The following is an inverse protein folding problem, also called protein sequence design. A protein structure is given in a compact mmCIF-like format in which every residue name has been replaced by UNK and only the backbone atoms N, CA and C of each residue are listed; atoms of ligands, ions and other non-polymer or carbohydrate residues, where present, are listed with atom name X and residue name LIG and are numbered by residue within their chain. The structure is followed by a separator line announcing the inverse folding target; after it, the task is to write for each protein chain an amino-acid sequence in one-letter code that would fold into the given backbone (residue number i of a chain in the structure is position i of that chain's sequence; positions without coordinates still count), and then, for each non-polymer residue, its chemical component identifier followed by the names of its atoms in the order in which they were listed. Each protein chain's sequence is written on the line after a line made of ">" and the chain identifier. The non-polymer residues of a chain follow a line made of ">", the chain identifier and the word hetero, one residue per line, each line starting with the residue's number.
data_IF_272339636168
#
_entry.id   IF_272339636168
#
_cell.length_a   1.000
_cell.length_b   1.000
_cell.length_c   1.000
_cell.angle_alpha   90.00
_cell.angle_beta   90.00
_cell.angle_gamma   90.00
#
_symmetry.space_group_name_H-M   'P 1'
#
loop_
_entity.id
_entity.type
_entity.pdbx_description
1 polymer ?
#
# COMPACT_ATOMS: atom_id res chain seq x y z
N UNK A 1 -7.42 12.51 0.91
CA UNK A 1 -8.55 13.40 1.49
C UNK A 1 -8.40 14.78 0.21
N UNK A 2 -7.59 14.81 -0.47
CA UNK A 2 -7.59 15.63 -1.45
C UNK A 2 -8.36 15.88 -2.29
N UNK A 3 -7.91 16.93 -3.35
CA UNK A 3 -8.90 17.22 -4.54
C UNK A 3 -7.66 16.60 -5.77
N UNK A 4 -8.56 15.96 -6.54
CA UNK A 4 -7.61 15.27 -7.65
C UNK A 4 -7.96 16.85 -8.95
N UNK A 5 -7.41 17.33 -9.84
CA UNK A 5 -7.02 17.63 -10.99
C UNK A 5 -6.49 17.40 -11.96
N UNK A 6 -7.41 16.55 -13.01
CA UNK A 6 -6.76 16.46 -13.65
C UNK A 6 -6.72 17.41 -14.87
N UNK A 7 -5.27 17.58 -15.74
CA UNK A 7 -4.67 18.71 -16.30
C UNK A 7 -4.86 17.91 -17.36
N UNK A 8 -5.03 18.12 -18.92
CA UNK A 8 -5.04 17.83 -20.03
C UNK A 8 -4.59 19.16 -20.97
N UNK A 9 -3.46 19.03 -22.23
CA UNK A 9 -2.91 19.75 -23.03
C UNK A 9 -3.36 20.37 -24.22
N UNK A 10 -4.05 21.04 -24.50
CA UNK A 10 -4.44 21.16 -25.95
C UNK A 10 -3.28 21.43 -27.15
N UNK A 11 -3.48 20.99 -28.25
CA UNK A 11 -2.81 21.54 -29.25
C UNK A 11 -2.65 22.89 -29.78
N UNK A 12 -2.07 23.21 -30.59
CA UNK A 12 -1.63 24.91 -31.10
C UNK A 12 -3.17 25.70 -31.98
N UNK A 13 -3.78 24.66 -31.97
CA UNK A 13 -5.17 24.98 -32.74
C UNK A 13 -5.78 24.81 -31.78
N UNK A 14 -6.11 24.65 -30.11
CA UNK A 14 -7.09 24.53 -29.19
C UNK A 14 -7.71 23.23 -28.88
N UNK A 15 -7.54 22.37 -29.52
CA UNK A 15 -8.32 21.23 -29.85
C UNK A 15 -7.62 20.26 -28.80
N UNK A 16 -8.35 19.27 -28.59
CA UNK A 16 -7.46 18.21 -27.60
C UNK A 16 -7.05 16.67 -28.43
N UNK A 17 -5.92 16.14 -28.41
CA UNK A 17 -5.43 15.36 -29.27
C UNK A 17 -6.22 14.09 -28.58
N UNK A 18 -6.76 13.49 -29.64
CA UNK A 18 -7.56 12.26 -29.70
C UNK A 18 -7.31 10.46 -28.59
N UNK A 19 -6.07 10.50 -28.43
CA UNK A 19 -5.74 10.03 -27.33
C UNK A 19 -6.43 10.29 -25.66
N UNK A 20 -6.46 11.68 -25.70
CA UNK A 20 -6.52 12.27 -24.54
C UNK A 20 -8.79 12.19 -24.13
N UNK A 21 -9.20 12.45 -25.67
CA UNK A 21 -10.07 12.84 -25.82
C UNK A 21 -10.74 10.65 -25.53
N UNK A 22 -10.25 9.63 -25.60
CA UNK A 22 -10.40 8.61 -25.71
C UNK A 22 -10.34 8.02 -23.96
N UNK A 23 -9.14 8.44 -23.66
CA UNK A 23 -8.87 8.56 -22.11
C UNK A 23 -10.13 9.06 -20.84
N UNK A 24 -10.54 10.42 -21.64
CA UNK A 24 -11.41 10.76 -20.91
C UNK A 24 -12.89 10.39 -21.01
N UNK A 25 -13.43 9.84 -22.68
CA UNK A 25 -14.15 9.55 -22.38
C UNK A 25 -14.20 7.61 -21.97
N UNK A 26 -13.10 6.91 -21.42
CA UNK A 26 -13.11 5.73 -20.71
C UNK A 26 -13.41 6.38 -19.28
N UNK A 27 -13.00 7.65 -18.48
CA UNK A 27 -12.67 7.99 -17.02
C UNK A 27 -14.30 8.58 -17.54
N UNK A 28 -15.12 8.72 -18.13
CA UNK A 28 -16.32 9.73 -18.09
C UNK A 28 -17.23 7.67 -17.84
N UNK A 29 -17.24 6.75 -18.88
CA UNK A 29 -17.73 5.57 -19.18
C UNK A 29 -17.89 5.06 -17.20
N UNK A 30 -16.91 4.74 -16.66
CA UNK A 30 -16.45 4.83 -14.99
C UNK A 30 -17.11 5.11 -14.65
N UNK A 31 -17.31 6.94 -14.39
CA UNK A 31 -17.85 7.38 -13.82
C UNK A 31 -19.19 7.81 -13.81
N UNK A 32 -19.99 7.12 -14.85
CA UNK A 32 -21.17 6.96 -15.36
C UNK A 32 -21.86 6.00 -14.15
N UNK A 33 -20.98 4.87 -13.92
CA UNK A 33 -21.62 3.63 -13.08
C UNK A 33 -21.00 3.79 -11.61
N UNK A 34 -19.70 4.03 -11.23
CA UNK A 34 -19.02 4.12 -10.08
C UNK A 34 -18.79 5.59 -9.47
N UNK A 35 -19.71 6.88 -9.94
CA UNK A 35 -19.42 8.37 -9.55
C UNK A 35 -19.95 8.12 -7.74
N UNK A 36 -20.61 7.29 -7.41
CA UNK A 36 -21.51 7.53 -5.54
C UNK A 36 -19.93 6.86 -5.21
N UNK A 37 -19.37 6.11 -5.79
CA UNK A 37 -17.92 5.70 -4.67
C UNK A 37 -16.72 7.27 -4.68
N UNK A 38 -17.05 8.55 -5.05
CA UNK A 38 -15.97 8.88 -5.73
C UNK A 38 -16.63 10.61 -5.02
N UNK A 39 -18.29 11.12 -5.41
CA UNK A 39 -18.44 12.43 -5.07
C UNK A 39 -19.49 12.00 -3.65
N UNK A 40 -19.06 13.07 -2.85
CA UNK A 40 -19.15 13.00 -1.70
C UNK A 40 -18.74 12.16 -0.54
N UNK A 41 -17.98 11.58 -0.80
CA UNK A 41 -16.96 10.48 -0.16
C UNK A 41 -15.43 11.65 0.92
N UNK A 42 -14.95 10.81 1.95
CA UNK A 42 -14.07 10.99 2.40
C UNK A 42 -12.75 9.86 1.76
N UNK A 43 -11.78 10.50 2.60
CA UNK A 43 -10.55 9.85 2.91
C UNK A 43 -11.04 8.02 3.45
N UNK A 44 -9.95 7.16 2.79
CA UNK A 44 -10.27 5.91 3.37
C UNK A 44 -10.11 5.79 4.93
N UNK A 45 -10.62 5.09 6.18
CA UNK A 45 -10.76 4.93 7.07
C UNK A 45 -9.37 3.36 7.00
N UNK A 46 -9.05 3.09 6.50
CA UNK A 46 -7.47 2.15 6.09
C UNK A 46 -6.60 2.75 5.94
N UNK A 47 -5.64 2.32 6.74
CA UNK A 47 -3.96 2.76 6.73
C UNK A 47 -3.71 2.36 5.24
N UNK A 48 -3.84 1.42 4.65
CA UNK A 48 -3.80 0.81 3.30
C UNK A 48 -4.19 -0.73 3.13
N UNK A 49 -4.56 -0.65 1.62
CA UNK A 49 -5.06 -1.91 1.59
C UNK A 49 -4.51 -2.32 0.02
N UNK A 50 -3.56 -3.57 -0.03
CA UNK A 50 -3.13 -4.48 -1.07
C UNK A 50 -3.81 -4.20 -2.33
N UNK A 51 -4.81 -4.18 -2.28
CA UNK A 51 -5.47 -4.96 -3.76
C UNK A 51 -6.41 -3.24 -4.04
N UNK A 52 -6.16 -2.25 -3.66
CA UNK A 52 -6.83 -0.77 -4.18
C UNK A 52 -7.06 0.16 -3.12
N UNK A 53 -8.01 0.90 -3.34
CA UNK A 53 -8.68 1.37 -2.54
C UNK A 53 -9.64 1.81 -1.57
N UNK A 54 -9.69 2.71 -1.29
CA UNK A 54 -10.93 2.97 -0.64
C UNK A 54 -11.42 4.59 0.12
N UNK A 55 -12.85 4.54 0.04
CA UNK A 55 -13.48 5.99 0.48
C UNK A 55 -14.62 5.86 1.33
N UNK A 56 -14.84 6.70 1.99
CA UNK A 56 -16.10 6.35 2.65
C UNK A 56 -17.27 7.15 2.70
N UNK A 57 -18.36 6.98 3.14
CA UNK A 57 -19.51 7.90 3.33
C UNK A 57 -20.22 7.95 4.36
N UNK A 58 -20.32 8.90 5.44
CA UNK A 58 -21.34 9.17 6.80
C UNK A 58 -22.28 9.38 6.38
N UNK A 59 -23.20 8.25 7.08
CA UNK A 59 -24.52 8.54 6.93
C UNK A 59 -25.21 8.80 8.65
N UNK A 60 -26.23 9.30 8.97
CA UNK A 60 -26.96 9.29 10.14
C UNK A 60 -26.56 7.72 10.67
N UNK A 61 -27.16 6.71 10.44
CA UNK A 61 -27.30 5.55 11.07
C UNK A 61 -26.10 4.54 10.60
N UNK A 62 -25.12 5.10 10.35
CA UNK A 62 -23.75 4.20 9.60
C UNK A 62 -23.15 4.92 8.58
N UNK A 63 -22.19 3.94 8.19
CA UNK A 63 -20.96 4.17 7.21
C UNK A 63 -21.45 3.26 6.42
N UNK A 64 -20.98 3.53 4.76
CA UNK A 64 -21.22 3.13 3.50
C UNK A 64 -19.44 3.20 3.16
N UNK A 65 -18.47 1.95 3.10
CA UNK A 65 -16.98 1.76 2.27
C UNK A 65 -17.72 1.46 1.10
N UNK A 66 -16.74 2.04 -0.03
CA UNK A 66 -16.67 2.07 -1.53
C UNK A 66 -14.98 1.54 -1.91
N UNK A 67 -14.72 -0.07 -2.16
CA UNK A 67 -13.86 -0.75 -2.27
C UNK A 67 -13.39 -0.75 -3.57
N UNK A 68 -12.62 0.54 -4.15
CA UNK A 68 -11.95 0.00 -5.55
C UNK A 68 -10.69 -0.39 -5.18
N UNK A 69 -11.11 -2.01 -6.38
CA UNK A 69 -10.26 -2.83 -6.31
C UNK A 69 -9.72 -3.11 -7.67
N UNK A 70 -8.02 -2.66 -7.75
CA UNK A 70 -7.63 -2.82 -8.88
C UNK A 70 -6.93 -4.22 -9.11
N UNK A 71 -6.15 -4.43 -7.79
CA UNK A 71 -5.74 -6.18 -8.22
C UNK A 71 -6.66 -6.95 -7.68
N UNK A 72 -7.11 -8.13 -8.73
CA UNK A 72 -8.42 -8.46 -8.57
C UNK A 72 -8.30 -9.73 -8.02
N UNK A 73 -8.93 -10.47 -6.90
CA UNK A 73 -8.59 -11.57 -6.29
C UNK A 73 -8.16 -13.00 -7.19
N UNK A 74 -6.85 -13.58 -6.85
CA UNK A 74 -7.16 -15.05 -8.12
C UNK A 74 -7.71 -15.76 -7.60
N UNK A 75 -7.89 -15.89 -5.98
CA UNK A 75 -8.54 -16.70 -5.00
C UNK A 75 -9.76 -16.94 -5.12
N UNK A 76 -10.41 -15.59 -5.04
CA UNK A 76 -11.88 -15.95 -5.16
C UNK A 76 -12.42 -15.23 -3.83
N UNK A 77 -11.54 -14.63 -2.94
CA UNK A 77 -11.82 -14.12 -2.15
C UNK A 77 -11.08 -12.73 -1.35
N UNK A 78 -11.54 -11.38 -0.97
CA UNK A 78 -11.31 -10.52 -1.13
C UNK A 78 -11.25 -9.62 0.69
N UNK A 79 -9.99 -9.80 1.43
CA UNK A 79 -9.79 -9.62 2.73
C UNK A 79 -9.81 -7.75 2.65
N UNK A 80 -11.01 -7.87 3.37
CA UNK A 80 -10.72 -6.73 3.89
C UNK A 80 -9.94 -5.79 5.20
N UNK A 81 -9.23 -5.40 5.27
CA UNK A 81 -8.13 -6.54 6.85
C UNK A 81 -8.96 -5.10 7.62
N UNK A 82 -8.94 -6.23 9.00
CA UNK A 82 -9.10 -5.50 10.55
C UNK A 82 -10.63 -4.33 10.06
N UNK A 83 -11.25 -5.05 9.59
CA UNK A 83 -12.95 -4.30 9.62
C UNK A 83 -13.57 -5.41 10.61
N UNK A 84 -13.86 -4.59 11.73
CA UNK A 84 -14.64 -5.49 13.22
C UNK A 84 -16.00 -5.19 13.14
N UNK A 85 -16.13 -3.78 12.34
CA UNK A 85 -17.40 -3.67 12.24
C UNK A 85 -18.36 -4.51 11.73
N UNK A 86 -19.97 -4.97 12.35
CA UNK A 86 -20.90 -5.87 11.43
C UNK A 86 -20.87 -4.86 10.08
N UNK A 87 -21.24 -5.84 9.19
CA UNK A 87 -21.78 -5.54 7.64
C UNK A 87 -22.87 -6.17 7.11
N UNK A 88 -23.59 -5.29 6.80
CA UNK A 88 -25.49 -5.31 6.57
C UNK A 88 -25.46 -5.72 5.70
N UNK A 89 -24.44 -5.62 4.35
CA UNK A 89 -24.39 -6.20 2.80
C UNK A 89 -23.29 -5.54 2.17
N UNK A 90 -23.03 -6.55 1.66
CA UNK A 90 -21.52 -6.13 0.46
C UNK A 90 -22.50 -6.07 -0.57
N UNK A 91 -22.48 -5.19 -1.89
CA UNK A 91 -22.29 -5.72 -3.55
C UNK A 91 -21.50 -4.91 -4.20
N UNK A 92 -21.51 -5.70 -5.52
CA UNK A 92 -20.96 -4.84 -6.64
C UNK A 92 -21.69 -3.49 -6.97
N UNK A 93 -21.45 -1.77 -6.91
CA UNK A 93 -21.89 -0.77 -7.47
C UNK A 93 -22.12 -1.15 -8.22
N UNK A 94 -21.41 -1.81 -9.71
CA UNK A 94 -21.91 -1.19 -10.92
C UNK A 94 -23.37 -1.88 -11.29
N UNK A 95 -23.77 -3.07 -10.66
CA UNK A 95 -24.36 -4.18 -10.65
C UNK A 95 -25.98 -4.00 -10.36
N UNK A 96 -25.25 -4.31 -8.78
CA UNK A 96 -26.09 -4.11 -7.48
C UNK A 96 -25.97 -5.83 -7.05
N UNK A 97 -25.46 -6.24 -7.79
CA UNK A 97 -25.03 -7.68 -6.99
C UNK A 97 -24.74 -7.88 -5.57
N UNK A 98 -25.11 -8.64 -4.74
CA UNK A 98 -25.25 -9.27 -4.14
C UNK A 98 -24.28 -9.65 -3.92
N UNK A 99 -23.08 -10.04 -2.95
CA UNK A 99 -22.29 -10.68 -2.38
C UNK A 99 -21.72 -11.27 -1.14
N UNK A 100 -21.72 -13.20 -1.02
CA UNK A 100 -21.27 -13.45 0.22
C UNK A 100 -20.45 -13.07 1.02
N UNK A 101 -20.07 -12.57 2.39
CA UNK A 101 -19.25 -12.27 3.36
C UNK A 101 -18.85 -13.29 4.10
N UNK A 102 -17.93 -13.22 4.99
CA UNK A 102 -18.06 -13.91 6.32
C UNK A 102 -16.68 -12.70 7.37
N UNK A 103 -17.12 -12.94 8.45
CA UNK A 103 -16.27 -12.28 9.36
C UNK A 103 -15.24 -13.24 10.39
N UNK A 104 -14.31 -12.70 9.79
CA UNK A 104 -13.05 -13.73 10.37
C UNK A 104 -12.00 -12.59 11.37
N UNK A 105 -11.27 -13.43 12.02
CA UNK A 105 -9.80 -12.54 12.90
C UNK A 105 -9.00 -11.71 12.52
N UNK A 106 -8.98 -11.43 10.99
CA UNK A 106 -8.25 -11.03 10.25
C UNK A 106 -9.20 -9.64 9.69
N UNK A 107 -9.76 -9.90 9.83
CA UNK A 107 -11.51 -8.75 8.99
C UNK A 107 -12.70 -9.50 8.18
N UNK A 108 -13.13 -8.65 7.62
CA UNK A 108 -14.21 -9.44 6.69
C UNK A 108 -13.43 -9.62 5.57
N UNK A 109 -13.88 -10.75 4.89
CA UNK A 109 -13.72 -11.81 3.94
C UNK A 109 -15.31 -11.90 2.88
N UNK A 110 -15.08 -11.24 1.51
CA UNK A 110 -16.10 -10.92 0.90
C UNK A 110 -15.57 -12.42 -0.49
N UNK A 111 -16.98 -12.70 -0.90
CA UNK A 111 -16.63 -13.68 -2.01
C UNK A 111 -16.98 -13.35 -3.24
N UNK A 112 -15.87 -13.00 -4.14
CA UNK A 112 -15.47 -12.22 -5.34
C UNK A 112 -16.09 -13.02 -6.52
N UNK A 113 -16.47 -12.53 -7.43
CA UNK A 113 -16.78 -13.75 -9.30
C UNK A 113 -15.67 -14.05 -9.57
N UNK A 114 -15.47 -14.71 -10.52
CA UNK A 114 -14.19 -14.97 -11.19
C UNK A 114 -13.68 -14.12 -11.98
N UNK A 115 -14.69 -12.99 -12.28
CA UNK A 115 -13.86 -11.79 -13.11
C UNK A 115 -14.32 -10.70 -12.57
N UNK A 116 -13.28 -9.87 -12.45
CA UNK A 116 -13.86 -8.12 -12.12
C UNK A 116 -14.74 -7.63 -13.34
N UNK A 117 -15.76 -7.23 -13.32
CA UNK A 117 -16.65 -6.16 -14.14
C UNK A 117 -16.03 -5.28 -14.44
N UNK A 118 -14.92 -4.31 -14.06
CA UNK A 118 -14.37 -3.35 -15.07
C UNK A 118 -12.76 -3.82 -14.63
N UNK A 119 -12.15 -3.32 -15.38
CA UNK A 119 -10.58 -4.51 -15.87
C UNK A 119 -9.65 -3.47 -15.63
N UNK A 120 -10.21 -2.12 -14.55
CA UNK A 120 -9.51 -0.91 -13.95
C UNK A 120 -9.88 -0.85 -12.88
N UNK A 121 -11.27 -0.85 -12.63
CA UNK A 121 -11.03 -1.04 -10.98
C UNK A 121 -12.87 -1.15 -10.78
N UNK A 122 -13.19 -1.98 -10.45
CA UNK A 122 -14.04 -3.44 -9.94
C UNK A 122 -14.95 -2.15 -8.71
N UNK A 123 -16.17 -1.98 -8.42
CA UNK A 123 -15.83 -0.91 -7.31
C UNK A 123 -16.78 -2.21 -6.11
N UNK A 124 -16.56 -2.12 -4.92
CA UNK A 124 -17.65 -3.18 -4.19
C UNK A 124 -18.43 -1.90 -3.22
N UNK A 125 -19.54 -1.93 -2.73
CA UNK A 125 -20.30 -1.13 -1.50
C UNK A 125 -20.71 -1.81 -0.66
N UNK A 126 -20.36 -1.66 0.59
CA UNK A 126 -20.13 -2.55 1.96
C UNK A 126 -21.33 -1.23 2.64
N UNK A 127 -22.18 -1.83 3.32
CA UNK A 127 -23.17 -1.02 4.22
C UNK A 127 -22.89 -1.41 5.90
N UNK A 128 -22.09 -0.26 6.69
CA UNK A 128 -21.80 -0.47 7.93
C UNK A 128 -22.76 0.20 9.12
N UNK A 129 -23.54 -1.03 9.62
CA UNK A 129 -24.18 0.35 10.46
C UNK A 129 -23.98 0.28 11.81
N UNK A 130 -23.77 1.70 12.43
CA UNK A 130 -23.69 2.25 13.88
C UNK A 130 -22.02 2.64 13.21
N UNK A 131 -21.52 2.74 14.22
CA UNK A 131 -20.05 3.05 14.40
C UNK A 131 -19.40 2.36 13.46
N UNK A 132 -18.45 2.74 12.84
CA UNK A 132 -17.11 2.25 12.20
C UNK A 132 -16.02 2.14 13.18
N UNK A 133 -16.02 0.65 13.14
CA UNK A 133 -15.00 0.30 13.84
C UNK A 133 -13.53 -0.51 13.15
N UNK A 134 -12.63 -0.28 13.06
CA UNK A 134 -11.16 -0.83 12.38
C UNK A 134 -10.12 -1.20 13.18
N UNK A 135 -9.72 -2.38 13.59
CA UNK A 135 -8.61 -2.75 14.28
C UNK A 135 -7.18 -2.22 13.10
N UNK A 136 -6.03 -2.34 13.51
CA UNK A 136 -4.41 -2.09 13.06
C UNK A 136 -4.30 -3.54 12.80
N UNK A 137 -3.88 -3.74 11.80
CA UNK A 137 -3.55 -4.84 10.92
C UNK A 137 -2.10 -4.60 10.92
N UNK A 138 -1.44 -5.33 11.25
CA UNK A 138 -0.06 -5.59 11.27
C UNK A 138 0.49 -6.69 10.69
N UNK A 139 1.97 -6.78 10.08
CA UNK A 139 2.51 -7.46 9.14
C UNK A 139 2.70 -8.80 10.49
N UNK A 140 2.44 -9.65 9.78
CA UNK A 140 3.65 -10.86 10.67
C UNK A 140 4.27 -11.78 10.30
N UNK A 141 4.72 -12.39 10.83
CA UNK A 141 5.94 -13.74 10.40
C UNK A 141 5.29 -14.76 9.70
N UNK A 142 5.68 -15.05 8.61
CA UNK A 142 5.36 -16.83 8.18
C UNK A 142 5.50 -17.64 8.94
N UNK A 143 5.23 -19.02 9.23
CA UNK A 143 5.67 -20.50 9.37
C UNK A 143 7.50 -20.46 10.36
N UNK A 144 8.35 -20.25 9.36
CA UNK A 144 9.54 -20.28 9.00
C UNK A 144 9.83 -18.98 9.95
N UNK A 145 9.19 -17.85 10.57
CA UNK A 145 9.61 -16.85 10.98
C UNK A 145 9.61 -15.61 10.24
N UNK A 146 10.02 -15.56 8.87
CA UNK A 146 10.26 -14.93 8.41
C UNK A 146 9.28 -13.22 8.24
N UNK A 147 9.55 -12.46 8.15
CA UNK A 147 8.60 -11.49 7.84
C UNK A 147 9.04 -10.61 6.43
N UNK A 148 8.15 -10.46 5.99
CA UNK A 148 8.03 -10.06 4.68
C UNK A 148 7.54 -8.67 4.99
N UNK A 149 8.36 -7.34 4.69
CA UNK A 149 7.88 -5.82 4.73
C UNK A 149 8.06 -4.95 3.11
N UNK A 150 6.83 -5.32 2.38
CA UNK A 150 6.81 -4.90 0.67
C UNK A 150 6.33 -3.45 0.91
N UNK A 151 6.97 -2.62 -0.37
CA UNK A 151 6.92 -1.32 -0.65
C UNK A 151 5.43 -1.15 -0.21
N UNK A 152 4.05 -1.45 -0.52
CA UNK A 152 2.74 -1.84 -0.42
C UNK A 152 2.25 -1.04 1.00
N UNK A 153 2.69 -2.02 2.46
CA UNK A 153 2.38 -1.56 3.20
C UNK A 153 3.13 -0.77 3.73
N UNK A 154 4.45 -0.01 3.71
CA UNK A 154 4.85 1.43 3.93
C UNK A 154 4.57 2.04 4.55
N UNK A 155 4.93 2.66 5.58
CA UNK A 155 4.62 4.15 5.79
C UNK A 155 5.41 5.31 5.74
N UNK A 156 5.15 6.55 5.25
CA UNK A 156 5.99 7.19 5.06
C UNK A 156 5.84 8.96 6.40
N UNK A 157 6.47 8.48 7.21
CA UNK A 157 6.46 9.30 8.40
C UNK A 157 7.07 10.37 7.74
N UNK A 158 6.66 12.29 8.36
CA UNK A 158 6.65 13.30 8.01
C UNK A 158 8.59 13.32 7.98
N UNK A 159 9.08 13.75 7.31
CA UNK A 159 10.51 14.28 7.37
C UNK A 159 10.67 15.56 8.53
N UNK A 160 11.58 16.18 8.91
CA UNK A 160 12.06 17.90 9.67
C UNK A 160 11.78 18.36 8.32
N UNK A 161 12.03 18.48 7.25
CA UNK A 161 12.22 18.89 5.60
C UNK A 161 11.90 17.91 4.41
N UNK A 162 11.93 19.02 3.55
CA UNK A 162 11.81 18.21 2.00
C UNK A 162 10.69 17.44 1.96
N UNK A 163 10.45 16.65 1.02
CA UNK A 163 9.19 15.45 0.83
C UNK A 163 9.71 13.89 1.15
N UNK A 164 8.63 13.26 0.82
CA UNK A 164 8.44 12.22 1.35
C UNK A 164 9.18 11.40 0.02
N UNK A 165 9.32 9.90 0.23
CA UNK A 165 9.56 9.27 -0.93
C UNK A 165 7.97 9.13 -1.72
N UNK A 166 7.89 8.21 -2.54
CA UNK A 166 6.40 7.83 -3.24
C UNK A 166 6.52 6.21 -3.45
N UNK A 167 5.52 5.66 -2.98
CA UNK A 167 4.99 4.32 -3.84
C UNK A 167 4.47 4.25 -5.12
N UNK A 168 5.11 3.98 -5.75
CA UNK A 168 5.13 3.71 -7.40
C UNK A 168 4.72 2.19 -7.59
N UNK A 169 3.28 1.84 -8.42
CA UNK A 169 3.13 0.61 -8.71
C UNK A 169 3.64 0.55 -10.15
N UNK A 170 4.71 0.16 -10.25
CA UNK A 170 5.53 -0.05 -11.95
C UNK A 170 5.02 -1.30 -12.65
N UNK A 171 5.10 -1.23 -13.50
CA UNK A 171 5.64 -2.27 -14.81
C UNK A 171 6.38 -3.46 -13.98
N UNK A 172 7.06 -3.38 -13.33
CA UNK A 172 7.87 -4.68 -12.72
C UNK A 172 7.40 -4.91 -11.40
N UNK A 173 6.85 -4.08 -10.76
CA UNK A 173 6.34 -4.60 -8.90
C UNK A 173 6.22 -3.57 -8.24
N UNK A 174 5.87 -3.50 -7.28
CA UNK A 174 5.22 -2.30 -6.60
C UNK A 174 6.96 -1.93 -5.78
N UNK A 175 6.18 -0.22 -5.64
CA UNK A 175 8.35 -0.18 -5.20
C UNK A 175 8.00 1.46 -4.07
N UNK A 176 9.13 2.02 -3.54
CA UNK A 176 9.02 3.04 -3.11
C UNK A 176 10.72 3.84 -3.92
N UNK A 177 10.16 4.68 -4.59
CA UNK A 177 10.73 5.55 -5.44
C UNK A 177 10.92 7.18 -4.86
N UNK A 178 11.67 7.60 -6.16
CA UNK A 178 11.58 9.15 -5.68
C UNK A 178 12.20 9.64 -4.39
N UNK A 179 12.85 8.78 -3.79
CA UNK A 179 13.33 8.51 -2.55
C UNK A 179 14.94 10.02 -2.69
N UNK A 180 14.74 11.28 -2.78
CA UNK A 180 15.37 12.06 -2.67
C UNK A 180 16.10 12.86 -2.16
N UNK A 181 15.26 12.70 -1.02
CA UNK A 181 14.90 13.41 0.06
C UNK A 181 16.09 12.66 1.62
N UNK A 182 17.11 12.77 2.38
CA UNK A 182 18.21 11.86 3.12
C UNK A 182 17.20 11.97 4.72
N UNK A 183 16.27 13.02 4.82
CA UNK A 183 15.76 12.90 6.06
C UNK A 183 14.55 12.31 5.98
N UNK A 184 14.25 11.68 4.44
CA UNK A 184 12.98 11.15 5.12
C UNK A 184 13.05 9.20 5.00
N UNK A 185 12.50 9.01 6.17
CA UNK A 185 12.27 7.40 6.64
C UNK A 185 10.88 6.72 6.17
N UNK A 186 11.15 5.67 5.67
CA UNK A 186 10.08 4.65 5.64
C UNK A 186 10.36 3.70 6.34
N UNK A 187 8.70 3.36 6.84
CA UNK A 187 8.56 2.52 8.02
C UNK A 187 7.79 1.34 7.70
N UNK A 188 7.34 0.43 8.53
CA UNK A 188 6.68 -0.72 8.55
C UNK A 188 6.47 -1.16 10.28
N UNK A 189 5.14 -1.57 10.50
CA UNK A 189 4.51 -2.16 11.52
C UNK A 189 4.31 -3.55 11.56
N UNK A 190 4.73 -4.26 12.62
CA UNK A 190 4.81 -5.60 12.47
C UNK A 190 4.36 -6.33 13.78
N UNK A 191 3.93 -7.33 14.34
CA UNK A 191 4.10 -7.97 15.21
C UNK A 191 4.07 -9.44 15.47
N UNK A 192 4.31 -10.42 16.29
CA UNK A 192 4.25 -11.21 16.32
C UNK A 192 5.69 -12.16 16.17
N UNK A 193 6.44 -11.52 15.87
CA UNK A 193 8.58 -11.72 15.76
C UNK A 193 8.46 -12.33 17.32
N UNK A 194 9.35 -13.33 17.20
CA UNK A 194 9.93 -13.79 18.44
C UNK A 194 11.21 -13.22 18.60
N UNK A 195 11.62 -13.20 19.77
CA UNK A 195 12.82 -11.90 20.45
C UNK A 195 14.01 -13.03 19.90
N UNK A 196 15.52 -12.18 19.06
CA UNK A 196 16.43 -12.90 18.15
C UNK A 196 17.02 -12.07 17.49
N UNK A 197 18.45 -12.60 16.83
CA UNK A 197 19.13 -11.79 15.57
C UNK A 197 18.06 -12.33 14.57
N UNK A 198 17.78 -11.19 13.23
CA UNK A 198 17.44 -11.46 12.21
C UNK A 198 18.58 -10.87 11.37
N UNK A 199 18.56 -11.56 9.89
CA UNK A 199 19.13 -11.32 8.63
C UNK A 199 18.21 -10.35 8.18
N UNK A 200 18.92 -8.80 8.00
CA UNK A 200 18.22 -7.66 7.39
C UNK A 200 18.30 -7.88 5.32
N UNK A 201 17.47 -8.12 4.78
CA UNK A 201 17.77 -8.66 3.54
C UNK A 201 17.28 -7.31 2.52
N UNK A 202 17.57 -6.48 2.24
CA UNK A 202 16.44 -5.56 0.81
C UNK A 202 16.52 -5.44 -0.52
N UNK A 203 15.72 -5.83 -0.98
CA UNK A 203 15.46 -5.77 -3.02
C UNK A 203 15.19 -4.40 -3.23
N UNK A 204 16.77 -3.93 -4.05
CA UNK A 204 16.50 -2.24 -3.98
C UNK A 204 17.09 -2.23 -5.71
N UNK A 205 16.95 -1.16 -6.07
CA UNK A 205 17.70 -0.65 -7.46
C UNK A 205 18.38 0.59 -7.02
N UNK A 206 19.23 1.03 -7.98
CA UNK A 206 19.84 2.06 -7.78
C UNK A 206 20.88 2.59 -8.58
N UNK A 207 21.64 3.38 -9.32
CA UNK A 207 22.73 3.88 -10.30
C UNK A 207 23.73 4.51 -9.08
N UNK A 208 24.06 4.63 -8.01
CA UNK A 208 25.24 5.24 -7.20
C UNK A 208 25.26 3.85 -5.97
N UNK A 209 25.99 3.83 -5.46
CA UNK A 209 26.24 3.46 -4.03
C UNK A 209 25.65 4.50 -2.83
N UNK A 210 24.70 3.87 -1.71
CA UNK A 210 24.03 4.92 -1.14
C UNK A 210 24.83 4.06 0.77
N UNK A 211 23.87 4.57 1.21
CA UNK A 211 24.41 3.83 2.67
C UNK A 211 22.85 3.93 3.19
N UNK A 212 21.98 3.35 4.24
CA UNK A 212 21.33 3.00 4.82
C UNK A 212 21.44 2.86 6.38
N UNK A 213 20.42 3.74 7.28
CA UNK A 213 20.35 2.71 9.06
C UNK A 213 19.07 2.14 9.07
N UNK A 214 19.28 0.92 9.40
CA UNK A 214 17.59 0.27 9.64
C UNK A 214 17.54 -0.24 11.29
N UNK A 215 16.69 0.82 11.52
CA UNK A 215 16.24 0.65 13.02
C UNK A 215 14.90 -0.41 13.73
N UNK A 216 15.11 -0.77 14.77
CA UNK A 216 14.25 -1.51 15.25
C UNK A 216 14.47 -1.04 17.28
N UNK A 217 13.48 -0.01 17.61
CA UNK A 217 13.68 0.15 18.82
C UNK A 217 14.34 0.91 18.91
N UNK A 218 15.55 -0.01 20.14
CA UNK A 218 17.10 1.20 20.28
C UNK A 218 18.28 0.32 19.30
N UNK A 219 17.42 -0.85 18.85
CA UNK A 219 18.75 -1.05 17.87
C UNK A 219 19.31 -0.29 16.51
N UNK A 220 19.97 -0.56 16.19
CA UNK A 220 20.54 0.42 14.74
C UNK A 220 21.76 -0.42 13.92
N UNK A 221 21.24 -0.65 12.89
CA UNK A 221 21.85 -1.13 11.86
C UNK A 221 22.33 -0.01 10.84
N UNK A 222 23.99 0.13 10.49
CA UNK A 222 24.36 1.05 9.56
C UNK A 222 25.46 0.22 8.34
N UNK A 223 24.47 0.15 7.38
CA UNK A 223 24.27 -0.59 6.18
C UNK A 223 24.32 -0.03 5.07
N UNK A 224 25.75 -0.89 4.21
CA UNK A 224 26.11 -0.10 2.90
C UNK A 224 25.06 -0.54 1.78
N UNK A 225 24.33 0.34 0.55
CA UNK A 225 23.66 -0.24 -0.42
C UNK A 225 24.23 -0.17 -1.76
N UNK A 226 24.80 -1.02 -2.46
CA UNK A 226 25.55 -1.34 -3.60
C UNK A 226 24.89 -0.52 -4.69
N UNK A 227 25.45 -0.42 -5.70
CA UNK A 227 24.42 0.21 -6.95
C UNK A 227 24.00 -1.24 -8.16
N UNK A 228 22.80 -0.89 -8.64
CA UNK A 228 22.55 -1.96 -9.73
C UNK A 228 22.59 -1.57 -11.09
N UNK A 229 23.11 -0.69 -10.78
CA UNK A 229 23.89 0.40 -12.27
C UNK A 229 22.35 0.59 -13.17
N UNK A 230 20.99 0.43 -12.75
CA UNK A 230 19.86 0.86 -13.34
C UNK A 230 18.75 0.84 -12.33
N UNK A 231 17.93 1.34 -12.38
CA UNK A 231 16.86 1.85 -11.75
C UNK A 231 15.82 0.42 -11.80
N UNK A 232 15.82 -0.45 -12.78
CA UNK A 232 15.00 -1.49 -13.15
C UNK A 232 15.46 -2.84 -12.90
N UNK A 233 16.43 -2.74 -12.38
CA UNK A 233 17.67 -3.66 -12.03
C UNK A 233 17.52 -4.12 -10.95
N UNK A 234 16.46 -5.14 -10.46
CA UNK A 234 16.43 -5.16 -8.50
C UNK A 234 17.21 -6.37 -8.49
N UNK A 235 18.22 -6.00 -7.63
CA UNK A 235 18.61 -7.13 -6.84
C UNK A 235 18.82 -7.18 -5.15
N UNK A 236 18.06 -8.50 -4.26
CA UNK A 236 18.49 -8.65 -2.74
C UNK A 236 19.79 -8.45 -2.30
N UNK A 237 19.81 -7.80 -0.95
CA UNK A 237 21.01 -7.30 -0.39
C UNK A 237 20.57 -7.37 1.06
N UNK A 238 22.01 -8.62 1.27
CA UNK A 238 22.10 -8.47 2.58
C UNK A 238 22.60 -7.34 3.30
N UNK A 239 21.86 -6.74 4.29
CA UNK A 239 21.97 -5.47 4.76
C UNK A 239 23.33 -5.57 6.24
N UNK A 240 22.69 -6.56 6.65
CA UNK A 240 23.59 -7.34 8.23
C UNK A 240 22.45 -7.82 8.82
N UNK A 241 22.66 -7.80 10.68
CA UNK A 241 21.83 -8.55 11.56
C UNK A 241 21.46 -7.43 12.43
N UNK A 242 20.40 -7.41 12.62
CA UNK A 242 19.10 -6.81 13.47
C UNK A 242 18.89 -7.48 14.85
N UNK A 243 18.89 -6.93 15.68
CA UNK A 243 18.31 -7.74 17.16
C UNK A 243 16.73 -7.06 17.55
N UNK A 244 15.95 -8.27 17.42
CA UNK A 244 14.47 -7.47 18.07
C UNK A 244 14.46 -8.59 19.66
N UNK A 245 14.54 -7.26 20.32
CA UNK A 245 14.61 -7.58 21.93
C UNK A 245 13.44 -8.60 22.57
N UNK A 246 12.49 -7.59 21.97
CA UNK A 246 11.06 -8.30 22.84
C UNK A 246 10.04 -8.62 21.72
N UNK A 247 9.10 -9.46 22.02
CA UNK A 247 8.07 -10.09 21.57
C UNK A 247 6.65 -8.84 21.43
N UNK A 248 5.90 -8.46 20.39
CA UNK A 248 4.72 -7.62 20.08
C UNK A 248 5.22 -6.79 19.36
N UNK A 249 4.42 -5.89 19.39
CA UNK A 249 4.09 -4.70 18.32
C UNK A 249 5.60 -4.32 18.07
N UNK A 250 6.09 -3.96 16.71
CA UNK A 250 7.35 -3.17 16.09
C UNK A 250 7.64 -2.45 15.30
N UNK A 251 8.14 -1.64 15.41
CA UNK A 251 8.18 -0.57 14.53
C UNK A 251 10.01 -0.79 13.65
N UNK A 252 10.40 -1.06 12.57
CA UNK A 252 11.41 -1.11 11.40
C UNK A 252 11.03 -0.14 10.87
N UNK A 253 12.56 0.65 10.87
CA UNK A 253 12.40 2.05 10.20
C UNK A 253 13.59 1.88 9.03
N UNK A 254 13.25 2.45 7.99
CA UNK A 254 14.77 2.28 7.07
C UNK A 254 15.25 3.76 6.36
N UNK A 255 16.32 4.81 7.17
CA UNK A 255 16.53 5.86 7.07
C UNK A 255 17.75 5.95 6.01
N UNK A 256 17.48 7.18 5.28
CA UNK A 256 18.94 7.49 4.39
C UNK A 256 19.79 7.93 5.69
N UNK A 257 21.50 7.44 5.23
CA UNK A 257 22.16 7.80 5.67
C UNK A 257 22.68 9.66 4.77
N UNK A 258 22.36 10.43 5.33
CA UNK A 258 22.29 11.99 4.73
C UNK A 258 24.06 12.33 4.32
N UNK A 259 25.21 11.43 4.95
CA UNK A 259 26.59 11.89 4.47
C UNK A 259 26.83 10.89 3.18
N UNK A 260 26.16 9.51 2.93
CA UNK A 260 26.25 8.75 1.87
C UNK A 260 25.17 8.08 0.75
N UNK A 261 24.30 9.34 0.97
CA UNK A 261 22.92 9.25 0.95
C UNK A 261 22.62 9.87 -1.20
N UNK A 262 22.27 8.45 -1.99
CA UNK A 262 21.82 8.41 -3.33
C UNK A 262 20.59 8.45 -3.81
N UNK A 263 19.62 8.16 -4.35
CA UNK A 263 18.24 7.92 -4.68
C UNK A 263 18.41 6.33 -4.97
N UNK A 264 17.67 5.50 -4.29
CA UNK A 264 16.95 4.25 -4.33
C UNK A 264 15.80 4.23 -4.36
N UNK A 265 15.28 3.41 -5.09
CA UNK A 265 14.10 2.21 -5.10
C UNK A 265 14.22 0.93 -4.69
N UNK A 266 13.19 0.86 -3.62
CA UNK A 266 13.14 -0.30 -2.69
C UNK A 266 11.52 -1.16 -2.54
N UNK A 267 11.39 -2.19 -3.06
CA UNK A 267 10.72 -3.40 -3.02
C UNK A 267 9.95 -3.89 -1.74
N UNK A 268 11.05 -4.27 -1.11
CA UNK A 268 10.75 -5.08 0.15
C UNK A 268 11.56 -4.76 1.01
N UNK A 269 11.76 -4.90 2.61
CA UNK A 269 12.88 -5.30 3.74
C UNK A 269 12.16 -6.66 3.40
N UNK A 270 13.14 -8.04 3.98
CA UNK A 270 12.70 -8.84 5.00
C UNK A 270 13.65 -9.14 6.35
N UNK A 271 13.29 -9.50 6.86
CA UNK A 271 13.87 -10.24 8.26
C UNK A 271 14.00 -11.61 8.08
N UNK A 272 14.77 -11.95 8.21
CA UNK A 272 15.05 -13.71 8.14
C UNK A 272 15.53 -14.15 9.54
N UNK A 273 15.04 -14.95 10.48
CA UNK A 273 15.34 -15.72 11.82
C UNK A 273 16.76 -16.06 11.57
N UNK A 274 18.19 -15.36 11.81
CA UNK A 274 19.41 -15.81 11.54
C UNK A 274 19.63 -17.00 12.80
N UNK A 275 20.11 -17.97 11.69
CA UNK A 275 20.21 -19.84 11.72
C UNK A 275 21.80 -19.64 13.49
#
# INVERSE_FOLDING_TARGET
>A
GGNYLLNVGPTGEGLFPEPIVERLDDIGKWMSVNSESIYGTTASPFPKLAWGRCTQKKGKDGTTLYLQVFDWPKDGELLVPGLESEVKSATLLANGEELEFEKTPAGVLIEVPDKALDPNATVFKLEIPGALNISKVFIKPSEDGTIELPASLSDFPTPATGGTPIFQEGETGNEIGHWNNAEAPVAWEFTGAKPGEYEVLAEVSGLKDAKVFVEIGDQKLAAPLANTKNYNNYKIQNLGKIRIDAAGDQVIVVKPDPADWTAFNLRKVTLQPAK
#
